data_IF_507917134879
#
_entry.id   IF_507917134879
#
_cell.length_a   1.000
_cell.length_b   1.000
_cell.length_c   1.000
_cell.angle_alpha   90.00
_cell.angle_beta   90.00
_cell.angle_gamma   90.00
#
_symmetry.space_group_name_H-M   'P 1'
#
loop_
_entity.id
_entity.type
_entity.pdbx_description
1 polymer ?
#
# COMPACT_ATOMS: atom_id res chain seq x y z
N UNK A 1 1.05 4.13 4.16
CA UNK A 1 1.55 5.10 5.29
C UNK A 1 1.37 5.97 6.24
N UNK A 2 2.14 4.94 7.41
CA UNK A 2 2.13 5.27 8.48
C UNK A 2 2.88 6.16 9.20
N UNK A 3 2.65 7.36 10.47
CA UNK A 3 3.47 8.13 11.32
C UNK A 3 2.90 7.99 13.09
N UNK A 4 3.85 7.42 13.38
CA UNK A 4 3.36 7.50 14.76
C UNK A 4 2.61 6.54 15.39
N UNK A 5 2.37 5.14 14.34
CA UNK A 5 1.18 4.17 14.88
C UNK A 5 -0.08 4.86 14.11
N UNK A 6 -0.50 6.15 13.92
CA UNK A 6 -1.58 6.45 12.95
C UNK A 6 -0.98 6.11 11.31
N UNK A 7 -2.22 6.27 11.34
CA UNK A 7 -2.24 5.70 9.26
C UNK A 7 -2.65 7.19 8.74
N UNK A 8 -1.50 7.72 7.54
CA UNK A 8 -2.09 8.86 6.73
C UNK A 8 -2.17 8.55 5.78
N UNK A 9 -1.87 7.08 4.87
CA UNK A 9 -2.49 6.96 3.88
C UNK A 9 -2.88 5.57 3.76
N UNK A 10 -3.43 4.87 2.74
CA UNK A 10 -3.25 3.75 2.11
C UNK A 10 -4.01 3.83 0.77
N UNK A 11 -3.65 2.39 -0.11
CA UNK A 11 -4.14 1.70 -1.23
C UNK A 11 -5.44 1.44 -1.28
N UNK A 12 -6.25 1.89 -1.56
CA UNK A 12 -7.34 1.16 -1.98
C UNK A 12 -7.64 0.54 -3.52
N UNK A 13 -7.15 -1.15 -3.65
CA UNK A 13 -6.65 -1.62 -4.60
C UNK A 13 -8.05 -1.99 -5.54
N UNK A 14 -9.29 -2.30 -4.60
CA UNK A 14 -10.71 -1.96 -5.17
C UNK A 14 -11.30 -0.85 -5.52
N UNK A 15 -10.69 0.12 -5.57
CA UNK A 15 -11.14 1.45 -6.05
C UNK A 15 -10.69 1.59 -7.01
N UNK A 16 -9.04 1.87 -7.19
CA UNK A 16 -8.49 1.50 -8.04
C UNK A 16 -7.38 3.93 -7.39
N UNK A 17 -7.87 3.95 -5.81
CA UNK A 17 -7.16 5.21 -5.28
C UNK A 17 -6.69 5.02 -3.99
N UNK A 18 -5.70 5.89 -3.87
CA UNK A 18 -5.18 6.53 -2.56
C UNK A 18 -6.05 6.93 -1.32
N UNK A 19 -6.08 6.77 -0.30
CA UNK A 19 -6.98 7.37 0.94
C UNK A 19 -6.31 7.44 1.38
N UNK A 20 -6.86 8.91 2.19
CA UNK A 20 -6.41 9.28 3.35
C UNK A 20 -7.67 9.28 4.49
N UNK A 21 -7.32 8.77 5.31
CA UNK A 21 -8.20 8.20 6.21
C UNK A 21 -8.42 9.51 7.40
N UNK A 22 -7.37 10.66 7.38
CA UNK A 22 -7.40 11.63 7.90
C UNK A 22 -9.11 12.68 8.52
N UNK A 23 -9.02 12.96 9.70
CA UNK A 23 -10.39 14.15 9.79
C UNK A 23 -10.08 14.87 8.85
N UNK A 24 -11.56 15.85 8.54
CA UNK A 24 -11.49 17.06 7.98
C UNK A 24 -10.91 18.14 8.18
N UNK A 25 -10.27 18.33 9.00
CA UNK A 25 -9.64 19.34 10.46
C UNK A 25 -8.40 19.30 10.10
N UNK A 26 -7.87 18.46 9.38
CA UNK A 26 -6.49 18.35 9.50
C UNK A 26 -5.84 19.47 8.11
N UNK A 27 -4.54 20.11 8.29
CA UNK A 27 -4.29 20.37 6.66
C UNK A 27 -3.92 18.92 5.42
N UNK A 28 -4.44 19.67 4.53
CA UNK A 28 -4.20 18.70 3.15
C UNK A 28 -3.21 18.29 2.72
N UNK A 29 -2.75 17.04 3.26
CA UNK A 29 -1.66 16.41 2.78
C UNK A 29 -1.80 15.59 1.47
N UNK A 30 -0.69 15.57 0.60
CA UNK A 30 -1.10 14.85 -0.67
C UNK A 30 0.11 13.86 -1.04
N UNK A 31 -0.17 12.86 -1.41
CA UNK A 31 1.27 11.36 -1.68
C UNK A 31 1.31 11.10 -3.45
N UNK A 32 1.45 12.08 -3.83
CA UNK A 32 1.95 11.95 -5.00
C UNK A 32 2.77 10.85 -5.78
N UNK A 33 1.51 10.37 -6.65
CA UNK A 33 2.55 8.68 -7.44
C UNK A 33 2.92 8.01 -6.50
N UNK A 34 1.86 7.83 -5.40
CA UNK A 34 1.74 6.61 -3.99
C UNK A 34 0.99 5.39 -4.78
N UNK A 35 0.15 5.46 -5.17
CA UNK A 35 -0.97 4.88 -5.45
C UNK A 35 -0.14 3.11 -6.54
N UNK A 36 0.14 4.91 -7.63
CA UNK A 36 1.23 4.09 -8.68
C UNK A 36 2.28 3.15 -8.33
N UNK A 37 3.04 3.60 -7.13
CA UNK A 37 4.13 2.79 -6.56
C UNK A 37 3.39 1.55 -5.77
N UNK A 38 2.39 1.74 -5.36
CA UNK A 38 1.41 0.90 -4.33
C UNK A 38 0.99 -0.16 -5.47
N UNK A 39 0.94 -0.09 -6.55
CA UNK A 39 0.52 -1.20 -7.41
C UNK A 39 1.86 -1.93 -7.63
N UNK A 40 2.64 -0.74 -8.40
CA UNK A 40 4.13 -1.61 -8.58
C UNK A 40 4.63 -2.54 -7.45
N UNK A 41 4.35 -2.37 -5.92
CA UNK A 41 4.95 -3.23 -4.98
C UNK A 41 4.28 -4.12 -4.95
N UNK A 42 2.69 -4.27 -4.86
CA UNK A 42 1.91 -5.50 -5.03
C UNK A 42 2.14 -6.28 -5.92
N UNK A 43 3.05 -5.93 -7.13
CA UNK A 43 2.91 -6.93 -7.81
C UNK A 43 4.54 -7.81 -7.62
N UNK A 44 5.58 -6.69 -7.42
CA UNK A 44 6.98 -7.55 -6.60
C UNK A 44 6.48 -8.54 -5.64
N UNK A 45 5.60 -7.19 -4.19
CA UNK A 45 4.97 -8.63 -3.58
C UNK A 45 5.04 -10.09 -3.79
N UNK A 46 3.19 -9.77 -5.10
CA UNK A 46 3.12 -11.19 -5.17
C UNK A 46 3.93 -12.56 -5.89
N UNK A 47 5.11 -11.86 -6.95
CA UNK A 47 6.31 -12.17 -7.08
C UNK A 47 7.34 -13.25 -6.41
N UNK A 48 7.43 -12.17 -5.34
CA UNK A 48 8.39 -12.59 -4.57
C UNK A 48 7.47 -13.68 -3.23
N UNK A 49 6.36 -13.59 -3.01
CA UNK A 49 5.61 -14.65 -2.32
C UNK A 49 5.68 -16.10 -2.97
N UNK A 50 5.42 -15.83 -4.57
CA UNK A 50 5.39 -17.44 -5.42
C UNK A 50 6.84 -17.92 -5.35
N UNK A 51 7.70 -17.16 -5.34
CA UNK A 51 9.53 -17.38 -5.59
C UNK A 51 9.33 -18.37 -3.93
N UNK A 52 9.27 -17.56 -3.07
CA UNK A 52 9.42 -18.10 -1.53
C UNK A 52 8.61 -19.59 -1.55
N UNK A 53 7.35 -19.58 -1.48
CA UNK A 53 6.45 -20.91 -1.62
C UNK A 53 7.38 -21.68 -2.74
N UNK A 54 7.90 -21.16 -3.82
CA UNK A 54 8.52 -22.72 -4.22
C UNK A 54 9.80 -22.69 -3.49
N UNK A 55 10.26 -22.18 -3.04
CA UNK A 55 11.49 -22.46 -2.26
C UNK A 55 12.00 -22.98 -0.74
N UNK A 56 10.41 -22.87 -0.06
CA UNK A 56 10.31 -23.42 1.02
C UNK A 56 9.63 -24.69 1.06
N UNK A 57 9.07 -25.03 -0.20
CA UNK A 57 7.81 -25.97 -0.19
C UNK A 57 6.94 -25.61 0.76
N UNK A 58 6.73 -24.98 0.83
CA UNK A 58 5.71 -24.31 1.83
C UNK A 58 4.05 -23.79 1.38
N UNK A 59 2.90 -24.55 1.20
CA UNK A 59 1.91 -24.20 0.07
C UNK A 59 0.69 -23.58 0.84
#
# INVERSE_FOLDING_TARGET
>A
FGLDGEELWYADFIKGEGVMPLPPFVDPLSFPGAYEQAVGNQGACKANLATSIKAYKNP
#
